data_IF_247263557453
#
_entry.id   IF_247263557453
#
_cell.length_a   1.000
_cell.length_b   1.000
_cell.length_c   1.000
_cell.angle_alpha   90.00
_cell.angle_beta   90.00
_cell.angle_gamma   90.00
#
_symmetry.space_group_name_H-M   'P 1'
#
loop_
_entity.id
_entity.type
_entity.pdbx_description
1 polymer ?
#
# COMPACT_ATOMS: atom_id res chain seq x y z
N UNK A 1 24.39 -12.00 14.22
CA UNK A 1 23.60 -11.05 13.84
C UNK A 1 22.76 -10.45 15.16
N UNK A 2 22.79 -8.94 15.34
CA UNK A 2 22.18 -8.63 16.78
C UNK A 2 20.64 -9.20 16.63
N UNK A 3 19.98 -9.60 17.46
CA UNK A 3 18.50 -9.65 17.96
C UNK A 3 18.29 -8.72 18.97
N UNK A 4 17.02 -8.40 18.99
CA UNK A 4 16.23 -7.84 19.72
C UNK A 4 16.22 -5.87 19.64
N UNK A 5 16.22 -5.55 20.57
CA UNK A 5 15.87 -4.03 20.90
C UNK A 5 17.47 -3.23 20.39
N UNK A 6 18.56 -4.18 19.93
CA UNK A 6 19.68 -3.35 19.46
C UNK A 6 19.67 -3.26 17.76
N UNK A 7 18.73 -3.36 17.38
CA UNK A 7 18.20 -3.71 15.71
C UNK A 7 18.83 -2.59 14.78
N UNK A 8 18.18 -1.62 15.99
CA UNK A 8 17.96 0.01 15.01
C UNK A 8 19.22 0.54 14.90
N UNK A 9 20.15 0.09 15.86
CA UNK A 9 21.51 0.64 15.65
C UNK A 9 22.65 0.29 14.35
N UNK A 10 22.06 -0.90 13.72
CA UNK A 10 22.60 -1.85 12.84
C UNK A 10 21.88 -1.80 11.47
N UNK A 11 20.36 -1.53 11.50
CA UNK A 11 19.59 -1.46 10.46
C UNK A 11 20.07 0.05 9.69
N UNK A 12 20.16 0.15 7.93
CA UNK A 12 19.73 1.03 7.62
C UNK A 12 18.69 2.06 7.98
N UNK A 13 18.63 3.48 7.50
CA UNK A 13 17.22 3.93 7.93
C UNK A 13 16.28 3.29 6.70
N UNK A 14 15.31 3.69 6.82
CA UNK A 14 14.22 2.74 6.26
C UNK A 14 13.87 3.31 4.86
N UNK A 15 14.10 4.99 4.42
CA UNK A 15 14.79 5.24 3.30
C UNK A 15 15.81 4.36 2.53
N UNK A 16 16.90 3.89 3.11
CA UNK A 16 18.24 3.33 2.63
C UNK A 16 17.68 2.12 2.46
N UNK A 17 17.03 1.49 3.18
CA UNK A 17 16.26 -0.30 2.67
C UNK A 17 15.49 0.22 1.07
N UNK A 18 14.30 0.76 1.48
CA UNK A 18 13.68 0.98 0.31
C UNK A 18 13.77 1.61 -0.58
N UNK A 19 15.15 2.39 -1.16
CA UNK A 19 15.80 2.92 -2.46
C UNK A 19 16.53 1.26 -2.43
N UNK A 20 17.43 0.84 -1.86
CA UNK A 20 17.91 -0.31 -2.16
C UNK A 20 16.83 -1.93 -2.60
N UNK A 21 15.96 -1.80 -2.30
CA UNK A 21 14.49 -2.83 -2.87
C UNK A 21 13.67 -2.07 -3.76
N UNK A 22 14.14 -0.78 -4.81
CA UNK A 22 13.35 -0.09 -5.32
C UNK A 22 11.80 0.39 -5.34
N UNK A 23 12.11 0.28 -3.34
CA UNK A 23 10.38 0.58 -3.38
C UNK A 23 10.68 2.19 -2.70
N UNK A 24 9.21 2.65 -3.53
CA UNK A 24 9.01 3.97 -2.73
C UNK A 24 8.35 4.04 -1.07
N UNK A 25 8.89 5.40 -0.57
CA UNK A 25 8.12 5.09 0.84
C UNK A 25 6.83 5.64 0.67
N UNK A 26 5.72 5.46 1.74
CA UNK A 26 4.64 5.64 1.55
C UNK A 26 4.06 7.30 1.60
N UNK A 27 3.93 8.00 0.82
CA UNK A 27 3.14 9.86 1.01
C UNK A 27 2.53 9.46 1.94
N UNK A 28 2.57 11.01 2.36
CA UNK A 28 1.10 11.51 3.54
C UNK A 28 0.15 10.92 2.81
N UNK A 29 -0.51 9.89 3.96
CA UNK A 29 -2.23 9.58 3.34
C UNK A 29 -2.26 8.32 2.55
N UNK A 30 -0.60 7.76 2.03
CA UNK A 30 -0.95 6.42 1.55
C UNK A 30 -0.51 5.27 2.89
N UNK A 31 -1.29 4.14 2.59
CA UNK A 31 -0.84 3.27 3.43
C UNK A 31 -0.77 1.97 2.50
N UNK A 32 -0.75 -0.02 3.36
CA UNK A 32 -0.35 -0.41 2.51
C UNK A 32 -0.85 -1.72 3.49
N UNK A 33 -2.05 -3.08 3.53
CA UNK A 33 -2.53 -3.64 4.38
C UNK A 33 -2.91 -4.56 3.44
N UNK A 34 -2.62 -6.35 4.03
CA UNK A 34 -2.74 -7.18 3.63
C UNK A 34 -4.15 -7.72 3.76
N UNK A 35 -4.52 -7.64 2.57
CA UNK A 35 -6.31 -7.93 2.42
C UNK A 35 -6.52 -9.72 1.71
N UNK A 36 -7.64 -10.18 2.04
CA UNK A 36 -8.23 -11.13 1.60
C UNK A 36 -8.69 -11.24 0.24
N UNK A 37 -8.55 -11.60 -0.75
CA UNK A 37 -9.14 -11.66 -1.84
C UNK A 37 -9.88 -12.84 -2.64
N UNK A 38 -11.02 -12.99 -3.19
CA UNK A 38 -11.61 -14.06 -3.60
C UNK A 38 -11.69 -13.56 -5.32
N UNK A 39 -10.74 -14.07 -6.11
CA UNK A 39 -11.29 -13.98 -7.37
C UNK A 39 -11.04 -15.35 -8.16
N UNK A 40 -10.96 -15.37 -9.57
CA UNK A 40 -10.51 -16.15 -10.56
C UNK A 40 -8.79 -15.94 -10.48
N UNK A 41 -8.32 -17.35 -10.55
CA UNK A 41 -7.20 -17.70 -10.17
C UNK A 41 -6.15 -16.69 -11.40
N UNK A 42 -6.85 -16.75 -12.70
CA UNK A 42 -5.56 -15.94 -13.52
C UNK A 42 -5.80 -14.36 -13.50
N UNK A 43 -6.55 -14.38 -12.92
CA UNK A 43 -6.93 -12.82 -12.12
C UNK A 43 -6.27 -12.51 -11.44
N UNK A 44 -6.19 -13.14 -10.22
CA UNK A 44 -5.03 -13.01 -8.94
C UNK A 44 -4.16 -12.67 -9.29
N UNK A 45 -3.03 -13.89 -10.27
CA UNK A 45 -2.22 -14.23 -10.98
C UNK A 45 -1.39 -12.63 -11.58
N UNK A 46 -2.38 -11.83 -12.30
CA UNK A 46 -2.28 -10.72 -13.23
C UNK A 46 -2.24 -9.08 -12.05
N UNK A 47 -2.83 -9.67 -10.83
CA UNK A 47 -2.70 -8.44 -10.18
C UNK A 47 -1.61 -8.95 -9.20
N UNK A 48 -1.37 -9.57 -8.76
CA UNK A 48 -0.17 -10.27 -8.28
C UNK A 48 1.07 -9.82 -9.07
N UNK A 49 1.41 -10.02 -10.11
CA UNK A 49 2.25 -9.28 -10.94
C UNK A 49 2.37 -7.74 -11.20
N UNK A 50 1.61 -7.01 -10.90
CA UNK A 50 1.32 -5.79 -10.75
C UNK A 50 2.67 -5.01 -9.47
N UNK A 51 3.03 -4.19 -9.95
CA UNK A 51 3.97 -2.79 -9.06
C UNK A 51 2.72 -2.58 -8.08
N UNK A 52 3.43 -2.38 -6.36
CA UNK A 52 2.09 -1.92 -5.77
C UNK A 52 1.70 -0.59 -6.11
N UNK A 53 1.65 0.39 -6.37
CA UNK A 53 1.18 1.53 -7.07
C UNK A 53 0.21 1.22 -7.85
N UNK A 54 0.53 0.68 -8.66
CA UNK A 54 -0.61 -0.52 -9.60
C UNK A 54 -1.46 -1.08 -9.03
N UNK A 55 -1.10 -1.69 -8.05
CA UNK A 55 -1.99 -2.62 -6.86
C UNK A 55 -3.39 -1.41 -6.69
N UNK A 56 -2.81 -0.67 -6.23
CA UNK A 56 -3.25 0.52 -5.77
C UNK A 56 -4.48 1.58 -6.54
N UNK A 57 -3.99 1.79 -8.19
CA UNK A 57 -4.96 1.97 -8.99
C UNK A 57 -5.94 1.14 -9.18
N UNK A 58 -5.72 -0.05 -9.18
CA UNK A 58 -6.89 -1.39 -8.96
C UNK A 58 -8.14 -0.74 -8.19
N UNK A 59 -7.70 -1.10 -7.18
CA UNK A 59 -8.43 -0.44 -5.89
C UNK A 59 -8.98 0.44 -6.02
N UNK A 60 -8.54 1.54 -6.37
CA UNK A 60 -9.52 2.60 -6.85
C UNK A 60 -10.34 2.42 -7.88
N UNK A 61 -9.93 2.49 -8.71
CA UNK A 61 -10.63 2.28 -10.05
C UNK A 61 -12.06 1.14 -9.89
N UNK A 62 -11.86 0.37 -9.00
CA UNK A 62 -12.65 -0.88 -8.46
C UNK A 62 -13.96 -0.30 -7.41
N UNK A 63 -13.13 0.79 -6.38
CA UNK A 63 -14.20 1.29 -5.69
C UNK A 63 -14.71 2.09 -6.18
N UNK A 64 -14.25 3.19 -7.49
CA UNK A 64 -14.69 3.99 -8.69
C UNK A 64 -16.29 3.54 -8.93
N UNK A 65 -15.33 2.32 -9.66
CA UNK A 65 -16.56 1.55 -10.26
C UNK A 65 -17.93 1.40 -9.69
N UNK A 66 -18.17 0.55 -8.78
CA UNK A 66 -18.65 0.45 -7.58
C UNK A 66 -19.44 1.77 -6.97
N UNK A 67 -18.99 2.79 -7.17
CA UNK A 67 -19.97 3.97 -6.83
C UNK A 67 -19.13 4.10 -4.90
N UNK A 68 -18.34 3.55 -5.05
CA UNK A 68 -18.06 3.73 -2.98
C UNK A 68 -16.64 4.69 -3.15
N UNK A 69 -15.83 4.99 -3.73
CA UNK A 69 -14.97 6.37 -3.84
C UNK A 69 -15.62 7.78 -3.92
N UNK A 70 -17.07 8.24 -4.38
CA UNK A 70 -17.72 8.91 -3.98
C UNK A 70 -18.46 9.23 -2.63
N UNK A 71 -17.18 9.59 -1.51
CA UNK A 71 -17.93 10.41 -0.28
C UNK A 71 -17.43 11.99 -0.20
N UNK A 72 -18.61 12.50 -0.75
CA UNK A 72 -18.53 14.22 -0.27
C UNK A 72 -17.90 14.41 1.21
N UNK A 73 -16.67 14.95 1.47
CA UNK A 73 -16.02 16.40 1.63
C UNK A 73 -17.53 16.68 3.02
N UNK A 74 -17.98 15.59 4.06
CA UNK A 74 -18.43 16.30 4.87
C UNK A 74 -18.16 15.93 6.24
N UNK A 75 -16.99 15.72 6.36
CA UNK A 75 -15.95 15.75 8.07
C UNK A 75 -14.89 17.06 8.06
N UNK A 76 -14.60 18.18 7.40
CA UNK A 76 -13.56 18.89 7.54
C UNK A 76 -14.32 20.20 8.20
N UNK A 77 -15.86 19.94 7.81
CA UNK A 77 -16.77 21.32 8.19
C UNK A 77 -16.95 21.30 9.62
N UNK A 78 -16.66 20.24 10.54
CA UNK A 78 -16.71 20.09 12.22
C UNK A 78 -15.67 19.95 13.19
N UNK A 79 -14.02 20.81 12.71
CA UNK A 79 -13.13 20.67 13.43
C UNK A 79 -12.71 22.35 13.83
#
# INVERSE_FOLDING_TARGET
>A
MPKGEKLHLVRPPREALAARWGLRLFEDGETGERVYIRALAVVLERFKALPPDKRGRVVEAGLEALGLLEVQDEQEANR
#
